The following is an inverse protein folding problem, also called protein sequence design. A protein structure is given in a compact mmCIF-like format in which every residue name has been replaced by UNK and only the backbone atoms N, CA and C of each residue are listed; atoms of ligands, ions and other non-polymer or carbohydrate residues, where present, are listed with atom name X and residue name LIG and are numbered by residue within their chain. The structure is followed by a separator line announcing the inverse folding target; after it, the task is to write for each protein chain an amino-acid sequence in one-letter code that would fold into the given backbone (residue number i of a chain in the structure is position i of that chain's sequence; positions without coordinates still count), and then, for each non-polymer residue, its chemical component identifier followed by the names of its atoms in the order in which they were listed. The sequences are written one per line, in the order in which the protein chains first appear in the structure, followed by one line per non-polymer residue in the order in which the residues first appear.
data_IF_427434337803
#
_entry.id   IF_427434337803
#
_cell.length_a   1.000
_cell.length_b   1.000
_cell.length_c   1.000
_cell.angle_alpha   90.00
_cell.angle_beta   90.00
_cell.angle_gamma   90.00
#
_symmetry.space_group_name_H-M   'P 1'
#
loop_
_entity.id
_entity.type
_entity.pdbx_description
1 polymer ?
#
# COMPACT_ATOMS: atom_id res chain seq x y z
N UNK A 1 -7.76 -25.60 0.08
CA UNK A 1 -8.21 -23.99 0.20
C UNK A 1 -7.39 -23.69 -0.31
N UNK A 2 -8.56 -22.64 -1.64
CA UNK A 2 -7.04 -21.49 -2.76
C UNK A 2 -7.65 -20.56 -1.91
N UNK A 3 -6.26 -20.20 -1.36
CA UNK A 3 -5.40 -18.84 -0.99
C UNK A 3 -5.19 -17.90 -2.16
N UNK A 4 -5.32 -16.53 -2.42
CA UNK A 4 -4.82 -15.79 -3.38
C UNK A 4 -4.90 -15.75 -4.41
N UNK A 5 -5.36 -15.15 -5.54
CA UNK A 5 -5.78 -14.91 -6.86
C UNK A 5 -5.53 -13.59 -6.86
N UNK A 6 -4.76 -12.28 -6.60
CA UNK A 6 -4.46 -11.12 -7.04
C UNK A 6 -3.64 -10.98 -8.21
N UNK A 7 -4.54 -10.65 -9.26
CA UNK A 7 -4.03 -11.20 -11.12
C UNK A 7 -2.69 -10.22 -11.18
N UNK A 8 -2.24 -9.56 -10.18
CA UNK A 8 -0.67 -9.24 -10.54
C UNK A 8 0.29 -9.27 -9.18
N UNK A 9 0.94 -10.53 -9.31
CA UNK A 9 2.13 -10.40 -8.32
C UNK A 9 2.89 -8.53 -8.18
N UNK A 10 3.27 -8.80 -7.14
CA UNK A 10 4.36 -7.35 -7.13
C UNK A 10 5.73 -7.92 -7.49
N UNK A 11 5.63 -7.94 -8.88
CA UNK A 11 6.95 -7.92 -9.74
C UNK A 11 8.32 -7.24 -9.27
N UNK A 12 9.70 -7.55 -9.42
CA UNK A 12 10.45 -7.04 -8.30
C UNK A 12 10.89 -5.54 -8.71
N UNK A 13 9.80 -4.88 -7.68
CA UNK A 13 10.22 -3.38 -7.62
C UNK A 13 10.82 -3.26 -6.00
N UNK A 14 11.48 -2.24 -6.02
CA UNK A 14 12.39 -2.14 -4.85
C UNK A 14 11.52 -1.58 -3.99
N UNK A 15 11.46 -2.54 -2.55
CA UNK A 15 10.92 -2.28 -1.40
C UNK A 15 12.39 -1.82 -0.80
N UNK A 16 12.11 -0.96 0.09
CA UNK A 16 12.75 0.04 1.24
C UNK A 16 12.15 -1.06 2.31
N UNK A 17 12.59 -1.42 2.44
CA UNK A 17 12.42 -1.79 4.13
C UNK A 17 12.91 -1.10 4.82
N UNK A 18 12.43 -0.13 5.62
CA UNK A 18 12.69 1.32 6.00
C UNK A 18 13.30 0.42 7.95
N UNK A 19 14.26 0.77 8.30
CA UNK A 19 14.69 0.25 9.43
C UNK A 19 13.83 0.90 10.79
N UNK A 20 13.20 2.26 10.26
CA UNK A 20 12.14 3.31 10.68
C UNK A 20 11.15 3.13 9.94
N UNK A 21 10.09 3.81 10.49
CA UNK A 21 8.57 4.38 9.50
C UNK A 21 8.91 4.77 8.61
N UNK A 22 7.98 4.84 7.38
CA UNK A 22 8.09 5.48 6.00
C UNK A 22 7.53 6.82 6.37
N UNK A 23 8.31 8.35 6.16
CA UNK A 23 7.26 9.47 5.93
C UNK A 23 6.76 9.79 4.20
N UNK A 24 5.44 10.33 4.88
CA UNK A 24 4.67 10.10 3.14
C UNK A 24 5.57 11.38 2.22
N UNK A 25 7.03 11.26 2.40
CA UNK A 25 7.64 11.60 0.89
C UNK A 25 8.19 10.54 0.56
N UNK A 26 8.92 9.40 1.54
CA UNK A 26 9.17 8.08 1.13
C UNK A 26 8.02 7.14 0.35
N UNK A 27 6.69 7.49 0.86
CA UNK A 27 5.63 7.16 0.71
C UNK A 27 5.13 7.16 -1.01
N UNK A 28 5.48 8.56 -1.11
CA UNK A 28 4.83 8.99 -2.76
C UNK A 28 6.17 8.81 -3.23
N UNK A 29 7.52 8.58 -3.36
CA UNK A 29 8.89 8.01 -4.17
C UNK A 29 8.71 6.50 -3.97
N UNK A 30 7.95 5.36 -3.15
CA UNK A 30 7.59 4.10 -3.20
C UNK A 30 6.59 3.60 -3.68
N UNK A 31 5.43 4.24 -4.17
CA UNK A 31 3.31 4.16 -4.35
C UNK A 31 3.08 5.30 -4.42
N UNK A 32 3.79 6.47 -5.00
CA UNK A 32 2.91 7.42 -5.66
C UNK A 32 1.37 7.17 -6.15
N UNK A 33 0.79 6.31 -6.50
CA UNK A 33 -0.44 5.97 -6.98
C UNK A 33 -1.28 5.37 -5.81
N UNK A 34 -0.65 5.93 -4.78
CA UNK A 34 -1.33 5.77 -2.86
C UNK A 34 -1.98 6.78 -2.67
N UNK A 35 -1.38 7.86 -3.16
CA UNK A 35 -1.82 9.33 -3.37
C UNK A 35 -1.99 10.01 -4.48
N UNK A 36 -2.99 9.23 -4.89
CA UNK A 36 -3.84 9.88 -6.02
C UNK A 36 -4.78 10.63 -5.81
N UNK A 37 -5.07 11.94 -6.12
CA UNK A 37 -6.44 12.77 -5.57
C UNK A 37 -7.73 12.37 -6.23
N UNK A 38 -7.58 11.57 -7.23
CA UNK A 38 -8.87 10.96 -8.33
C UNK A 38 -8.87 9.12 -8.56
N UNK A 39 -9.80 8.68 -9.05
CA UNK A 39 -10.19 7.46 -9.98
C UNK A 39 -10.00 7.70 -10.93
N UNK A 40 -8.86 6.97 -11.65
CA UNK A 40 -8.62 6.63 -12.93
C UNK A 40 -10.13 6.79 -13.76
N UNK A 41 -9.99 7.60 -14.90
CA UNK A 41 -11.17 7.85 -16.00
C UNK A 41 -11.40 6.56 -16.48
N UNK A 42 -11.24 5.69 -16.36
CA UNK A 42 -11.76 4.45 -16.49
C UNK A 42 -12.56 3.81 -15.81
N UNK A 43 -13.00 4.28 -14.61
CA UNK A 43 -13.97 4.15 -13.41
C UNK A 43 -15.53 4.71 -14.11
N UNK A 44 -16.43 4.04 -13.73
CA UNK A 44 -18.16 4.55 -13.63
C UNK A 44 -18.02 5.40 -12.65
N UNK A 45 -19.23 6.03 -13.07
CA UNK A 45 -19.83 7.13 -12.02
C UNK A 45 -20.18 6.24 -10.82
N UNK A 46 -20.48 4.93 -10.90
CA UNK A 46 -20.97 4.57 -9.54
C UNK A 46 -19.24 3.95 -8.43
N UNK A 47 -18.45 4.30 -8.98
CA UNK A 47 -16.97 4.22 -8.82
C UNK A 47 -17.21 5.15 -6.88
N UNK A 48 -17.59 4.69 -5.61
CA UNK A 48 -17.41 5.85 -4.58
C UNK A 48 -15.25 5.73 -4.81
N UNK A 49 -14.44 7.03 -5.10
CA UNK A 49 -13.85 7.07 -4.62
C UNK A 49 -12.86 7.21 -2.87
N UNK A 50 -12.32 6.36 -2.38
CA UNK A 50 -12.16 6.92 -0.82
C UNK A 50 -10.09 6.61 -1.11
N UNK A 51 -9.96 8.07 -0.86
CA UNK A 51 -8.41 8.53 -1.33
C UNK A 51 -7.62 7.21 -0.45
N UNK A 52 -6.60 7.07 -0.54
CA UNK A 52 -5.63 5.94 0.25
C UNK A 52 -4.64 6.50 1.03
N UNK A 53 -4.25 8.49 0.92
CA UNK A 53 -3.42 8.88 1.77
C UNK A 53 -4.61 8.69 3.22
N UNK A 54 -5.87 9.44 3.16
CA UNK A 54 -7.14 9.60 4.28
C UNK A 54 -6.65 7.92 5.24
N UNK A 55 -6.81 7.26 4.57
CA UNK A 55 -6.75 5.39 5.11
C UNK A 55 -5.65 5.84 5.90
N UNK A 56 -3.92 5.74 4.97
CA UNK A 56 -2.82 6.15 5.96
C UNK A 56 -2.80 6.64 6.90
N UNK A 57 -3.11 8.48 6.82
CA UNK A 57 -3.61 9.39 7.64
C UNK A 57 -4.26 8.61 8.95
N UNK A 58 -5.62 8.30 8.83
CA UNK A 58 -6.34 7.65 9.56
C UNK A 58 -5.40 6.63 10.63
N UNK A 59 -4.49 5.36 9.86
CA UNK A 59 -4.07 4.44 10.50
C UNK A 59 -3.08 4.68 11.33
N UNK A 60 -2.47 6.30 11.10
CA UNK A 60 -1.39 6.96 11.53
C UNK A 60 -1.57 6.88 12.94
N UNK A 61 -3.01 8.07 12.62
CA UNK A 61 -3.72 8.42 13.72
C UNK A 61 -3.91 7.04 15.13
N UNK A 62 -4.14 6.16 14.97
CA UNK A 62 -4.51 4.55 15.62
C UNK A 62 -3.09 4.05 15.94
N UNK A 63 -1.73 4.35 15.29
CA UNK A 63 -0.93 4.07 15.96
C UNK A 63 -0.39 3.28 15.44
N UNK A 64 -0.35 2.85 14.33
CA UNK A 64 0.10 1.97 12.63
C UNK A 64 1.05 2.99 11.84
N UNK A 65 2.31 2.81 12.02
CA UNK A 65 2.87 3.52 11.05
C UNK A 65 3.44 2.66 10.02
N UNK A 66 3.72 3.21 8.84
CA UNK A 66 4.06 2.47 7.22
C UNK A 66 4.88 2.20 7.89
N UNK A 67 5.51 0.76 7.28
CA UNK A 67 7.05 0.25 7.22
C UNK A 67 7.55 -0.05 6.21
N UNK A 68 6.71 -0.70 5.27
CA UNK A 68 7.11 -1.20 3.55
C UNK A 68 5.64 -0.13 2.86
N UNK A 69 6.38 0.46 1.73
CA UNK A 69 5.14 0.27 0.45
C UNK A 69 6.32 0.08 -0.83
N UNK A 70 5.24 -0.10 -1.44
CA UNK A 70 5.40 -0.47 -2.98
C UNK A 70 4.48 -0.18 -3.84
N UNK A 71 4.18 -0.14 -5.10
CA UNK A 71 3.35 -0.39 -6.60
C UNK A 71 4.26 -1.40 -7.35
N UNK A 72 2.63 -1.58 -8.23
CA UNK A 72 3.52 -2.69 -9.51
C UNK A 72 3.44 -1.27 -10.83
N UNK A 73 4.01 -1.94 -12.18
CA UNK A 73 4.21 -0.84 -13.00
C UNK A 73 3.20 -1.37 -13.79
N UNK A 74 2.06 -0.68 -14.52
CA UNK A 74 1.89 -0.89 -15.47
C UNK A 74 2.60 -1.00 -16.72
N UNK A 75 1.80 -1.60 -17.48
CA UNK A 75 2.42 -1.53 -19.06
C UNK A 75 2.13 -0.35 -20.20
N UNK A 76 0.53 -0.07 -19.54
CA UNK A 76 0.06 1.36 -20.04
C UNK A 76 0.77 2.53 -18.80
N UNK A 77 1.17 3.67 -19.05
CA UNK A 77 1.75 4.89 -18.67
C UNK A 77 0.83 5.63 -18.08
N UNK A 78 -0.44 5.72 -18.42
CA UNK A 78 -1.36 6.66 -18.24
C UNK A 78 -1.70 5.80 -17.15
N UNK A 79 -1.65 4.81 -16.61
CA UNK A 79 -2.34 4.00 -15.50
C UNK A 79 -0.70 3.75 -14.17
N UNK A 80 -0.26 4.23 -14.45
CA UNK A 80 1.32 4.44 -13.64
C UNK A 80 0.21 5.32 -12.30
N UNK A 81 -0.34 6.83 -12.42
CA UNK A 81 -0.94 7.37 -11.39
C UNK A 81 -1.99 6.19 -10.63
N UNK A 82 -2.24 5.11 -10.97
CA UNK A 82 -3.85 4.43 -9.98
C UNK A 82 -3.87 2.90 -10.46
N UNK A 83 -2.29 2.46 -10.04
CA UNK A 83 -1.98 1.28 -10.52
C UNK A 83 -2.14 0.62 -9.14
N UNK A 84 -1.71 -0.89 -8.55
CA UNK A 84 -2.14 -1.68 -7.67
C UNK A 84 -0.65 -0.79 -6.57
N UNK A 85 -1.27 -0.45 -5.37
CA UNK A 85 -0.39 -0.08 -4.03
C UNK A 85 -0.30 -1.35 -3.31
N UNK A 86 0.47 -1.60 -2.23
CA UNK A 86 0.69 -1.81 -1.16
C UNK A 86 1.02 -1.49 -0.12
N UNK A 87 0.43 -1.16 1.25
CA UNK A 87 1.17 -0.80 2.06
C UNK A 87 1.04 -1.57 3.27
N UNK A 88 2.10 -1.52 3.94
CA UNK A 88 2.44 -2.36 5.11
C UNK A 88 2.69 -1.65 6.58
N UNK A 89 2.02 -1.62 7.72
CA UNK A 89 1.74 -0.65 8.72
C UNK A 89 2.12 -1.87 10.00
N UNK A 90 2.77 -1.31 10.66
CA UNK A 90 3.17 -1.79 12.00
C UNK A 90 2.69 -0.60 12.97
N UNK A 91 2.00 -1.45 14.57
CA UNK A 91 2.12 -0.52 15.73
C UNK A 91 3.17 0.07 15.84
N UNK A 92 3.35 1.03 16.68
CA UNK A 92 4.29 2.19 16.63
C UNK A 92 5.61 1.65 17.36
N UNK A 93 4.97 0.80 18.93
CA UNK A 93 5.79 -0.03 20.14
C UNK A 93 6.93 -0.77 19.36
N UNK A 94 6.50 -1.24 17.77
CA UNK A 94 7.24 -2.52 17.35
C UNK A 94 7.67 -1.64 15.76
N UNK A 95 7.37 -0.82 15.27
CA UNK A 95 7.61 0.14 13.91
C UNK A 95 9.20 0.50 14.09
N UNK A 96 9.42 1.03 14.85
CA UNK A 96 11.15 1.40 15.76
C UNK A 96 11.77 0.19 15.74
N UNK A 97 11.53 -1.21 15.70
CA UNK A 97 12.31 -2.22 16.07
C UNK A 97 12.73 -2.54 14.89
N UNK A 98 14.36 -2.98 15.22
CA UNK A 98 15.11 -3.42 13.71
C UNK A 98 14.67 -4.81 13.69
N UNK A 99 14.15 -5.35 12.51
CA UNK A 99 13.58 -6.65 12.23
C UNK A 99 14.98 -7.74 12.82
N UNK A 100 15.18 -8.71 13.47
CA UNK A 100 16.20 -9.63 13.49
C UNK A 100 15.82 -10.90 13.36
N UNK A 101 16.51 -11.71 12.77
CA UNK A 101 16.51 -13.08 12.49
C UNK A 101 15.62 -13.96 14.07
N UNK A 102 14.63 -14.41 13.52
CA UNK A 102 13.36 -15.16 14.87
C UNK A 102 12.78 -13.98 15.39
N UNK A 103 12.41 -12.58 14.87
CA UNK A 103 11.35 -11.72 15.36
C UNK A 103 10.07 -11.69 14.66
N UNK A 104 9.07 -11.99 14.69
CA UNK A 104 8.11 -12.03 14.24
C UNK A 104 7.11 -10.56 14.48
N UNK A 105 6.64 -9.83 13.76
CA UNK A 105 5.75 -8.49 13.60
C UNK A 105 4.58 -8.67 13.09
N UNK A 106 3.40 -8.47 14.27
CA UNK A 106 2.36 -8.18 13.66
C UNK A 106 1.88 -6.71 12.50
N UNK A 107 1.48 -7.30 11.41
CA UNK A 107 1.38 -6.24 10.44
C UNK A 107 -0.23 -5.81 10.05
N UNK A 108 -0.24 -5.06 9.54
CA UNK A 108 -1.90 -4.83 8.70
C UNK A 108 -1.18 -4.39 7.58
N UNK A 109 -2.05 -5.38 6.22
CA UNK A 109 -1.58 -4.68 4.92
C UNK A 109 -2.78 -4.76 4.45
N UNK A 110 -2.17 -3.30 3.88
CA UNK A 110 -3.20 -2.73 2.64
C UNK A 110 -2.46 -2.79 1.18
N UNK A 111 -3.87 -3.45 0.41
CA UNK A 111 -3.88 -3.31 -1.02
C UNK A 111 -4.76 -2.74 -2.03
N UNK A 112 -4.47 -1.73 -2.76
CA UNK A 112 -5.70 -1.34 -3.16
C UNK A 112 -5.33 -0.71 -4.65
N UNK A 113 -6.17 -0.43 -5.63
CA UNK A 113 -6.06 0.28 -7.05
C UNK A 113 -6.37 1.30 -7.31
N UNK A 114 -6.58 2.15 -8.10
CA UNK A 114 -7.76 3.09 -8.37
C UNK A 114 -8.21 2.80 -9.59
N UNK A 115 -7.56 2.06 -10.72
CA UNK A 115 -7.78 1.90 -12.05
C UNK A 115 -8.78 0.65 -12.03
N UNK A 116 -8.87 -0.02 -10.50
CA UNK A 116 -10.12 -1.07 -10.67
C UNK A 116 -9.35 -2.45 -11.59
N UNK A 117 -8.02 -2.36 -11.14
CA UNK A 117 -7.20 -3.72 -11.55
C UNK A 117 -7.03 -4.46 -10.68
N UNK A 118 -7.06 -4.15 -9.14
CA UNK A 118 -7.31 -4.66 -7.94
C UNK A 118 -8.39 -4.02 -6.49
N UNK A 119 -8.78 -5.08 -5.94
CA UNK A 119 -10.14 -4.44 -4.91
C UNK A 119 -9.35 -3.98 -3.59
N UNK A 120 -9.90 -3.07 -2.92
CA UNK A 120 -9.27 -2.79 -1.68
C UNK A 120 -9.35 -4.11 -0.82
N UNK A 121 -8.27 -4.23 0.14
CA UNK A 121 -8.02 -5.51 1.04
C UNK A 121 -7.24 -4.52 1.92
N UNK A 122 -7.90 -5.20 3.26
CA UNK A 122 -7.12 -5.42 4.31
C UNK A 122 -6.87 -6.51 5.34
N UNK A 123 -5.60 -7.05 5.44
CA UNK A 123 -5.26 -8.01 6.63
C UNK A 123 -4.71 -7.29 7.35
N UNK A 124 -4.81 -8.43 8.60
CA UNK A 124 -4.14 -7.88 9.52
C UNK A 124 -3.29 -9.75 10.40
N UNK A 125 -2.39 -9.63 10.63
CA UNK A 125 -2.04 -10.74 11.26
C UNK A 125 -0.21 -10.77 11.20
#
# INVERSE_FOLDING_TARGET
MSFFRSSRSFGSTRAAMGASPLSDGELMQLAPSAFATEAHSSRSARYAYIPTADVIAGLRREGFAPVLARQTRPRDAERSGHTKHLIRFRHEGQANQPRRLGMTFPEVVLINSHDGTSAYHVTAG
#
